data_IF_358634761119
#
_entry.id   IF_358634761119
#
_cell.length_a   1.000
_cell.length_b   1.000
_cell.length_c   1.000
_cell.angle_alpha   90.00
_cell.angle_beta   90.00
_cell.angle_gamma   90.00
#
_symmetry.space_group_name_H-M   'P 1'
#
loop_
_entity.id
_entity.type
_entity.pdbx_description
1 polymer ?
#
# COMPACT_ATOMS: atom_id res chain seq x y z
N UNK A 1 -9.56 -17.72 -4.39
CA UNK A 1 -8.83 -18.17 -3.02
C UNK A 1 -10.15 -18.25 -2.00
N UNK A 2 -9.88 -19.70 -1.99
CA UNK A 2 -11.05 -20.31 -0.07
C UNK A 2 -10.53 -19.06 0.90
N UNK A 3 -10.92 -19.12 1.52
CA UNK A 3 -10.71 -18.73 3.15
C UNK A 3 -9.29 -19.19 3.69
N UNK A 4 -9.59 -20.73 3.37
CA UNK A 4 -8.36 -21.63 4.04
C UNK A 4 -7.21 -21.52 3.45
N UNK A 5 -6.99 -21.14 2.17
CA UNK A 5 -6.15 -20.37 1.40
C UNK A 5 -5.13 -19.67 1.66
N UNK A 6 -6.33 -18.51 2.16
CA UNK A 6 -5.81 -17.23 2.72
C UNK A 6 -4.89 -16.97 4.08
N UNK A 7 -5.77 -17.83 5.16
CA UNK A 7 -5.29 -18.04 5.76
C UNK A 7 -3.75 -19.19 6.36
N UNK A 8 -3.68 -20.16 5.53
CA UNK A 8 -2.14 -20.74 5.10
C UNK A 8 -1.39 -20.12 4.38
N UNK A 9 -1.60 -19.15 3.60
CA UNK A 9 -0.87 -17.94 2.78
C UNK A 9 0.05 -17.26 3.50
N UNK A 10 -1.35 -16.76 4.81
CA UNK A 10 -1.08 -15.61 6.13
C UNK A 10 0.24 -16.21 7.06
N UNK A 11 -0.22 -17.46 7.35
CA UNK A 11 0.04 -18.50 8.24
C UNK A 11 1.80 -18.48 8.02
N UNK A 12 1.83 -18.98 6.78
CA UNK A 12 3.43 -18.96 6.37
C UNK A 12 4.07 -18.28 6.37
N UNK A 13 3.42 -17.28 6.03
CA UNK A 13 4.29 -15.51 5.66
C UNK A 13 4.55 -15.32 7.30
N UNK A 14 3.83 -15.47 7.93
CA UNK A 14 4.07 -14.95 9.94
C UNK A 14 5.58 -15.84 10.32
N UNK A 15 5.26 -17.34 9.61
CA UNK A 15 6.06 -18.40 10.22
C UNK A 15 7.79 -18.35 9.46
N UNK A 16 7.52 -17.17 8.44
CA UNK A 16 9.37 -16.98 7.53
C UNK A 16 9.31 -18.29 6.76
N UNK A 17 7.90 -19.18 7.18
CA UNK A 17 7.95 -20.18 5.49
C UNK A 17 7.96 -19.71 4.44
N UNK A 18 7.30 -18.54 4.09
CA UNK A 18 7.29 -18.24 3.06
C UNK A 18 7.99 -16.54 2.78
N UNK A 19 9.23 -16.09 1.72
CA UNK A 19 9.73 -14.86 2.17
C UNK A 19 8.88 -13.63 1.61
N UNK A 20 8.27 -13.46 0.28
CA UNK A 20 7.33 -12.86 -0.31
C UNK A 20 5.73 -13.11 -0.27
N UNK A 21 4.93 -12.32 0.66
CA UNK A 21 3.61 -12.08 -0.04
C UNK A 21 2.76 -11.14 -0.69
N UNK A 22 2.52 -11.79 -1.88
CA UNK A 22 1.54 -10.86 -2.53
C UNK A 22 -0.24 -10.48 -1.80
N UNK A 23 -0.37 -9.34 -1.79
CA UNK A 23 -1.85 -9.26 -1.47
C UNK A 23 -2.48 -7.99 -1.74
N UNK A 24 -3.36 -7.54 -2.23
CA UNK A 24 -4.26 -6.82 -2.55
C UNK A 24 -5.02 -5.83 -1.17
N UNK A 25 -5.15 -4.45 -1.37
CA UNK A 25 -5.66 -4.19 -0.57
C UNK A 25 -7.00 -4.50 0.18
N UNK A 26 -7.84 -5.32 -0.13
CA UNK A 26 -8.49 -6.32 0.50
C UNK A 26 -7.83 -7.27 1.25
N UNK A 27 -6.65 -7.29 1.88
CA UNK A 27 -6.66 -8.46 2.58
C UNK A 27 -6.37 -7.76 4.12
N UNK A 28 -7.79 -8.27 4.06
CA UNK A 28 -8.34 -7.61 5.60
C UNK A 28 -8.13 -8.41 6.94
N UNK A 29 -7.37 -9.34 7.16
CA UNK A 29 -6.66 -10.19 8.09
C UNK A 29 -5.89 -9.22 8.97
N UNK A 30 -5.53 -8.28 8.08
CA UNK A 30 -4.25 -7.54 8.76
C UNK A 30 -2.60 -8.49 9.04
N UNK A 31 -1.85 -7.47 8.24
CA UNK A 31 -0.45 -8.65 8.56
C UNK A 31 -0.01 -7.99 9.89
N UNK A 32 0.68 -8.40 11.15
CA UNK A 32 0.65 -8.22 12.05
C UNK A 32 2.33 -9.02 12.05
N UNK A 33 3.42 -8.74 11.25
CA UNK A 33 4.73 -10.04 11.35
C UNK A 33 5.94 -8.41 11.91
N UNK A 34 5.94 -8.29 12.86
CA UNK A 34 7.59 -6.94 13.03
C UNK A 34 8.12 -7.15 12.27
N UNK A 35 8.84 -8.19 11.93
CA UNK A 35 10.10 -7.94 10.90
C UNK A 35 9.88 -7.95 9.24
N UNK A 36 8.87 -7.36 9.06
CA UNK A 36 8.45 -7.08 7.17
C UNK A 36 9.75 -6.13 6.77
N UNK A 37 10.82 -6.22 5.95
CA UNK A 37 11.97 -5.36 5.72
C UNK A 37 11.59 -4.96 4.35
N UNK A 38 10.40 -4.83 3.77
CA UNK A 38 10.47 -4.63 2.44
C UNK A 38 8.58 -4.35 2.21
N UNK A 39 7.88 -3.25 1.86
CA UNK A 39 6.56 -2.98 1.62
C UNK A 39 6.88 -2.25 0.04
N UNK A 40 5.79 -3.39 -0.80
CA UNK A 40 6.56 -2.65 -2.42
C UNK A 40 4.54 -2.51 -3.01
N UNK A 41 4.64 -1.49 -3.25
CA UNK A 41 2.94 -0.49 -3.69
C UNK A 41 3.09 -0.51 -4.84
N UNK A 42 2.12 -1.57 -5.64
CA UNK A 42 2.46 -1.77 -7.27
C UNK A 42 0.98 -0.93 -7.64
N UNK A 43 1.08 0.42 -8.38
CA UNK A 43 -0.05 0.89 -8.50
C UNK A 43 -0.49 2.36 -7.75
N UNK A 44 -1.10 3.42 -7.99
CA UNK A 44 -1.71 4.49 -7.27
C UNK A 44 -2.19 4.27 -6.21
N UNK A 45 -2.12 4.58 -4.97
CA UNK A 45 -2.87 4.55 -3.24
C UNK A 45 -3.92 5.06 -3.52
N UNK A 46 -5.16 4.26 -3.01
CA UNK A 46 -6.81 5.05 -3.23
C UNK A 46 -6.65 6.21 -2.64
N UNK A 47 -6.04 6.39 -1.21
CA UNK A 47 -5.86 7.62 -0.17
C UNK A 47 -4.64 7.60 0.21
N UNK A 48 -4.17 8.63 0.58
CA UNK A 48 -3.36 8.71 1.07
C UNK A 48 -2.79 7.69 2.80
N UNK A 49 -3.67 7.90 3.34
CA UNK A 49 -4.16 7.22 4.73
C UNK A 49 -3.93 5.66 4.79
N UNK A 50 -4.64 5.18 3.67
CA UNK A 50 -4.22 3.68 3.23
C UNK A 50 -3.07 2.97 3.16
N UNK A 51 -2.60 4.29 2.42
CA UNK A 51 -0.99 3.98 1.91
C UNK A 51 -0.02 4.47 3.61
N UNK A 52 -0.34 5.23 4.23
CA UNK A 52 0.35 4.95 5.50
C UNK A 52 0.54 4.52 6.61
N UNK A 53 -1.04 3.40 6.33
CA UNK A 53 -1.42 2.57 7.31
C UNK A 53 -0.79 1.34 6.66
N UNK A 54 -0.69 1.02 5.12
CA UNK A 54 -0.02 -0.29 4.82
C UNK A 54 1.45 -0.33 5.16
N UNK A 55 2.01 1.19 4.47
CA UNK A 55 3.57 1.29 5.28
C UNK A 55 3.83 0.66 6.26
N UNK A 56 2.89 1.47 7.93
CA UNK A 56 3.30 1.17 8.48
C UNK A 56 3.14 -0.62 8.91
N UNK A 57 3.31 -1.07 8.05
CA UNK A 57 3.49 -2.94 8.83
C UNK A 57 4.70 -3.35 8.81
N UNK A 58 5.81 -2.19 7.87
CA UNK A 58 7.08 -2.39 8.18
C UNK A 58 7.90 -2.14 9.03
N UNK A 59 9.07 -2.43 9.57
CA UNK A 59 10.29 -2.18 10.67
C UNK A 59 9.07 -1.71 12.19
N UNK A 60 8.19 -2.75 12.45
CA UNK A 60 7.20 -2.34 13.80
C UNK A 60 8.68 -3.22 14.73
N UNK A 61 9.56 -3.93 14.25
CA UNK A 61 11.03 -4.33 15.42
C UNK A 61 11.68 -3.17 15.65
N UNK A 62 11.45 -1.91 14.94
CA UNK A 62 12.65 -0.82 14.91
C UNK A 62 13.49 -0.79 14.22
N UNK A 63 13.72 -1.87 13.32
CA UNK A 63 15.28 -2.30 12.07
C UNK A 63 14.58 -1.49 10.97
N UNK A 64 15.58 -0.89 10.48
CA UNK A 64 15.42 -0.06 8.87
C UNK A 64 14.67 -1.41 8.24
N UNK A 65 13.98 -0.41 7.55
CA UNK A 65 12.67 -1.11 6.07
C UNK A 65 12.65 -0.01 5.56
N UNK A 66 11.77 -0.69 4.32
CA UNK A 66 12.02 -0.03 2.84
C UNK A 66 10.90 -0.21 2.51
N UNK A 67 9.76 1.23 1.98
CA UNK A 67 8.81 1.16 1.32
C UNK A 67 9.49 1.69 -0.36
N UNK A 68 8.82 0.80 -1.07
CA UNK A 68 8.64 1.49 -2.69
C UNK A 68 7.19 1.54 -3.31
N UNK A 69 6.89 2.65 -3.78
CA UNK A 69 6.00 2.84 -4.64
C UNK A 69 6.02 2.95 -5.93
N UNK A 70 5.66 2.37 -6.70
CA UNK A 70 5.48 2.54 -8.04
C UNK A 70 4.34 2.23 -8.45
N UNK A 71 4.44 3.51 -9.47
CA UNK A 71 2.74 4.05 -10.51
C UNK A 71 3.23 4.74 -11.14
N UNK A 72 2.30 5.08 -12.49
CA UNK A 72 1.73 5.08 -13.25
C UNK A 72 0.74 6.37 -12.86
N UNK A 73 0.55 7.22 -14.50
CA UNK A 73 -0.16 8.46 -14.19
C UNK A 73 -1.03 7.70 -15.14
N UNK A 74 -1.42 6.81 -15.37
CA UNK A 74 -2.75 6.41 -15.86
C UNK A 74 -3.48 5.47 -14.71
N UNK A 75 -2.59 5.04 -13.89
CA UNK A 75 -3.42 4.83 -12.70
C UNK A 75 -4.34 5.08 -11.76
N UNK A 76 -3.98 6.72 -11.78
CA UNK A 76 -4.77 7.25 -10.89
C UNK A 76 -6.56 7.63 -12.29
N UNK A 77 -6.12 7.63 -12.89
CA UNK A 77 -7.22 7.10 -14.16
C UNK A 77 -8.29 5.83 -13.88
N UNK A 78 -7.38 4.90 -13.41
CA UNK A 78 -8.23 3.66 -13.46
C UNK A 78 -8.81 3.74 -12.03
N UNK A 79 -8.41 4.44 -10.47
CA UNK A 79 -8.31 4.32 -9.70
C UNK A 79 -10.47 5.04 -9.58
N UNK A 80 -10.14 6.06 -10.20
CA UNK A 80 -11.86 6.50 -10.76
C UNK A 80 -13.13 5.46 -11.47
N UNK A 81 -11.96 4.39 -11.69
CA UNK A 81 -12.82 3.25 -12.23
C UNK A 81 -12.89 2.40 -11.23
N UNK A 82 -12.43 1.82 -10.35
CA UNK A 82 -12.94 1.25 -9.19
C UNK A 82 -13.36 1.36 -8.23
N UNK A 83 -13.61 2.75 -7.86
CA UNK A 83 -14.46 3.55 -7.23
C UNK A 83 -16.13 3.56 -6.68
N UNK A 84 -16.66 2.60 -7.59
CA UNK A 84 -17.94 3.02 -8.33
C UNK A 84 -18.32 4.11 -8.47
N UNK A 85 -19.64 4.26 -8.85
CA UNK A 85 -20.42 5.75 -8.55
C UNK A 85 -20.82 5.95 -7.40
N UNK A 86 -20.05 6.87 -6.84
CA UNK A 86 -20.29 7.27 -5.66
C UNK A 86 -21.66 8.67 -5.62
N UNK A 87 -22.41 8.78 -4.74
CA UNK A 87 -23.27 9.30 -4.87
C UNK A 87 -22.86 10.44 -3.74
N UNK A 88 -23.62 12.15 -4.44
CA UNK A 88 -23.23 13.50 -3.56
C UNK A 88 -22.41 13.24 -2.78
N UNK A 89 -22.02 13.72 -1.49
CA UNK A 89 -20.91 14.46 -0.29
C UNK A 89 -19.44 13.22 -0.69
N UNK A 90 -19.96 11.65 -0.61
CA UNK A 90 -18.95 10.49 -0.71
C UNK A 90 -18.17 10.91 -1.90
N UNK A 91 -18.28 11.48 -3.23
CA UNK A 91 -17.75 11.21 -4.12
C UNK A 91 -16.70 12.71 -4.03
N UNK A 92 -17.20 13.57 -3.52
CA UNK A 92 -16.14 14.89 -3.18
C UNK A 92 -15.08 14.81 -2.38
N UNK A 93 -15.52 13.67 -1.39
CA UNK A 93 -14.12 12.97 -0.26
C UNK A 93 -13.48 12.38 -1.08
N UNK A 94 -13.88 11.78 -1.60
CA UNK A 94 -12.98 10.31 -2.89
C UNK A 94 -12.28 11.34 -3.51
N UNK A 95 -12.55 11.82 -4.30
CA UNK A 95 -11.81 12.88 -5.15
C UNK A 95 -10.96 13.58 -4.47
N UNK A 96 -10.77 14.04 -3.17
CA UNK A 96 -9.89 14.81 -2.71
C UNK A 96 -9.11 14.32 -2.11
N UNK A 97 -9.30 13.19 -1.34
CA UNK A 97 -8.41 11.68 -0.71
C UNK A 97 -7.35 11.22 -2.25
N UNK A 98 -7.90 11.18 -3.53
CA UNK A 98 -7.37 10.79 -4.63
C UNK A 98 -6.07 12.05 -4.82
N UNK A 99 -6.44 13.08 -4.94
CA UNK A 99 -6.11 14.13 -5.44
C UNK A 99 -4.80 14.64 -4.69
N UNK A 100 -4.68 14.60 -2.82
CA UNK A 100 -3.78 14.15 -1.90
C UNK A 100 -2.59 13.38 -2.71
N UNK A 101 -3.37 11.82 -2.44
CA UNK A 101 -2.32 11.21 -3.43
C UNK A 101 -1.39 11.11 -4.57
N UNK A 102 -2.14 11.80 -5.35
CA UNK A 102 -1.43 12.46 -7.03
C UNK A 102 -0.84 13.46 -6.83
N UNK A 103 -1.19 14.29 -5.69
CA UNK A 103 -0.04 15.46 -5.65
C UNK A 103 0.93 14.87 -4.73
N UNK A 104 0.72 14.23 -3.75
CA UNK A 104 1.87 13.01 -2.66
C UNK A 104 3.14 12.89 -3.90
N UNK A 105 2.13 11.65 -4.76
CA UNK A 105 3.34 11.02 -5.69
C UNK A 105 4.12 12.07 -6.71
N UNK A 106 3.61 13.52 -6.81
CA UNK A 106 3.78 13.83 -8.27
C UNK A 106 5.18 14.99 -7.60
N UNK A 107 4.88 15.43 -6.21
CA UNK A 107 6.02 16.56 -5.49
C UNK A 107 6.81 15.74 -4.99
N UNK A 108 7.00 14.61 -4.36
CA UNK A 108 7.99 13.16 -3.86
C UNK A 108 8.42 12.69 -5.28
N UNK A 109 8.42 13.50 -6.70
CA UNK A 109 8.97 12.85 -7.83
C UNK A 109 9.49 13.80 -8.73
N UNK A 110 10.32 14.91 -7.78
CA UNK A 110 11.83 15.41 -8.54
C UNK A 110 12.83 14.50 -7.75
N UNK A 111 12.52 13.43 -8.48
CA UNK A 111 14.09 12.85 -8.32
C UNK A 111 13.67 11.23 -8.88
N UNK A 112 14.58 11.11 -10.13
CA UNK A 112 15.16 9.73 -10.97
C UNK A 112 15.11 8.32 -9.67
N UNK A 113 14.63 7.50 -9.67
CA UNK A 113 14.85 6.08 -8.94
C UNK A 113 15.38 6.39 -7.61
N UNK A 114 14.22 7.33 -6.82
CA UNK A 114 14.52 7.31 -5.47
C UNK A 114 14.84 6.34 -4.16
N UNK A 115 16.05 5.78 -4.12
CA UNK A 115 16.64 4.63 -3.53
C UNK A 115 16.37 5.57 -1.91
N UNK A 116 14.76 5.37 -1.39
CA UNK A 116 14.58 6.19 -0.30
C UNK A 116 14.06 4.87 0.64
N UNK A 117 15.25 4.05 1.06
CA UNK A 117 14.67 3.57 2.14
C UNK A 117 14.71 4.45 3.34
N UNK A 118 13.09 4.72 3.36
CA UNK A 118 12.56 5.32 4.08
C UNK A 118 12.84 4.57 5.93
N UNK A 119 13.68 4.75 6.20
CA UNK A 119 13.92 4.18 7.98
C UNK A 119 12.93 4.94 8.56
N UNK A 120 11.85 3.69 8.92
CA UNK A 120 11.17 3.73 9.98
C UNK A 120 12.25 3.30 11.13
N UNK A 121 12.18 4.47 12.01
CA UNK A 121 13.22 4.28 13.36
C UNK A 121 11.43 4.28 14.14
#
# INVERSE_FOLDING_TARGET
>A
MSGKDREESHRSFIRDEVHVMVATVAFGMGIDKPNIRCVIHYGCPKSLESYYQERGRCGRDGLASICWLYYTRSDFAKADFFSGEPQGIQREAIIESLMAAQKYCLLTVLARVFRRGIRIQ
#
